data_IF_528114708216
#
_entry.id   IF_528114708216
#
_cell.length_a   1.000
_cell.length_b   1.000
_cell.length_c   1.000
_cell.angle_alpha   90.00
_cell.angle_beta   90.00
_cell.angle_gamma   90.00
#
_symmetry.space_group_name_H-M   'P 1'
#
loop_
_entity.id
_entity.type
_entity.pdbx_description
1 polymer ?
#
# COMPACT_ATOMS: atom_id res chain seq x y z
N UNK A 1 30.47 -18.06 21.47
CA UNK A 1 29.60 -18.02 20.20
C UNK A 1 28.89 -16.62 19.87
N UNK A 2 28.49 -15.93 20.96
CA UNK A 2 27.67 -14.61 20.69
C UNK A 2 28.42 -13.51 20.06
N UNK A 3 29.80 -13.13 20.38
CA UNK A 3 30.77 -12.12 19.53
C UNK A 3 31.16 -12.56 17.74
N UNK A 4 31.05 -13.52 17.31
CA UNK A 4 31.45 -13.71 16.12
C UNK A 4 30.08 -13.64 15.19
N UNK A 5 28.74 -13.77 15.88
CA UNK A 5 27.63 -13.48 15.14
C UNK A 5 27.48 -11.65 15.21
N UNK A 6 27.75 -11.44 16.72
CA UNK A 6 27.94 -9.42 16.36
C UNK A 6 28.87 -8.85 15.31
N UNK A 7 29.99 -9.72 15.02
CA UNK A 7 30.92 -9.35 14.16
C UNK A 7 30.21 -8.92 12.59
N UNK A 8 30.04 -10.20 12.48
CA UNK A 8 29.40 -10.61 11.00
C UNK A 8 27.83 -9.59 10.73
N UNK A 9 27.25 -9.42 12.19
CA UNK A 9 25.90 -8.62 11.78
C UNK A 9 26.67 -6.70 11.38
N UNK A 10 27.85 -6.26 12.00
CA UNK A 10 28.59 -5.31 11.67
C UNK A 10 29.07 -5.33 10.70
N UNK A 11 29.84 -6.48 10.26
CA UNK A 11 30.85 -6.55 8.86
C UNK A 11 29.88 -6.58 7.68
N UNK A 12 28.20 -7.23 7.80
CA UNK A 12 27.38 -7.39 7.10
C UNK A 12 26.61 -5.42 6.46
N UNK A 13 26.43 -4.74 7.83
CA UNK A 13 25.95 -3.65 8.02
C UNK A 13 26.69 -2.45 7.28
N UNK A 14 28.75 -3.17 7.35
CA UNK A 14 29.45 -1.78 7.03
C UNK A 14 29.70 -1.98 5.39
N UNK A 15 29.41 -3.37 4.95
CA UNK A 15 29.38 -3.50 3.20
C UNK A 15 28.01 -3.25 2.87
N UNK A 16 26.94 -3.16 3.49
CA UNK A 16 25.77 -2.54 2.81
C UNK A 16 25.31 -1.37 2.56
N UNK A 17 25.92 -0.23 3.75
CA UNK A 17 26.67 1.24 3.95
C UNK A 17 27.43 1.11 2.78
N UNK A 18 28.53 0.88 2.76
CA UNK A 18 29.51 1.41 1.44
C UNK A 18 28.86 0.74 0.39
N UNK A 19 28.11 -0.12 -0.20
CA UNK A 19 27.54 -0.42 -1.27
C UNK A 19 26.54 0.85 -1.76
N UNK A 20 26.27 1.35 -0.87
CA UNK A 20 24.59 2.14 -0.61
C UNK A 20 24.69 3.36 -1.58
N UNK A 21 26.10 3.72 -1.94
CA UNK A 21 26.05 5.25 -2.68
C UNK A 21 26.06 4.45 -3.91
N UNK A 22 26.31 3.46 -4.41
CA UNK A 22 26.31 2.47 -5.78
C UNK A 22 24.87 2.30 -6.20
N UNK A 23 24.33 1.86 -4.97
CA UNK A 23 22.68 1.94 -5.25
C UNK A 23 22.09 3.16 -5.93
N UNK A 24 21.92 4.65 -5.09
CA UNK A 24 21.91 6.19 -5.33
C UNK A 24 22.07 6.35 -7.11
N UNK A 25 23.42 5.30 -7.20
CA UNK A 25 24.33 5.84 -8.72
C UNK A 25 23.07 5.48 -9.80
N UNK A 26 23.08 3.91 -9.35
CA UNK A 26 21.94 3.26 -10.51
C UNK A 26 20.94 3.61 -10.73
N UNK A 27 20.32 4.05 -9.50
CA UNK A 27 18.52 4.46 -9.70
C UNK A 27 18.89 5.85 -10.32
N UNK A 28 20.01 7.07 -10.44
CA UNK A 28 19.86 7.87 -11.47
C UNK A 28 20.49 7.35 -12.57
N UNK A 29 21.33 6.60 -13.07
CA UNK A 29 21.34 6.03 -14.25
C UNK A 29 20.20 5.50 -14.99
N UNK A 30 19.80 4.58 -14.14
CA UNK A 30 18.56 3.78 -14.78
C UNK A 30 17.56 5.04 -15.07
N UNK A 31 17.19 6.12 -13.93
CA UNK A 31 16.30 7.09 -14.77
C UNK A 31 16.31 8.03 -15.74
N UNK A 32 17.67 8.34 -15.78
CA UNK A 32 18.77 9.14 -17.18
C UNK A 32 18.41 8.11 -18.12
N UNK A 33 18.19 6.99 -18.74
CA UNK A 33 18.77 5.96 -19.18
C UNK A 33 16.79 6.13 -19.90
N UNK A 34 16.12 6.03 -19.23
CA UNK A 34 14.63 6.54 -19.70
C UNK A 34 13.90 7.58 -20.02
N UNK A 35 14.79 8.94 -19.31
CA UNK A 35 14.45 10.18 -19.11
C UNK A 35 15.10 10.83 -21.00
N UNK A 36 16.19 9.82 -21.32
CA UNK A 36 16.25 10.12 -22.61
C UNK A 36 16.48 9.24 -23.67
N UNK A 37 15.02 8.28 -23.29
CA UNK A 37 15.07 7.36 -24.46
C UNK A 37 15.70 6.36 -24.87
N UNK A 38 17.00 6.53 -24.10
CA UNK A 38 17.82 5.16 -24.44
C UNK A 38 17.25 3.84 -23.88
N UNK A 39 16.33 3.81 -23.01
CA UNK A 39 15.83 2.44 -22.66
C UNK A 39 14.06 2.90 -22.64
N UNK A 40 12.93 2.13 -24.12
CA UNK A 40 12.12 2.44 -24.36
C UNK A 40 11.23 1.56 -23.43
N UNK A 41 10.28 1.97 -22.74
CA UNK A 41 9.35 1.49 -22.01
C UNK A 41 8.17 0.67 -23.13
N UNK A 42 7.77 -0.87 -22.67
CA UNK A 42 6.72 -1.13 -23.58
C UNK A 42 5.22 -0.68 -23.38
N UNK A 43 4.41 -0.18 -24.56
CA UNK A 43 3.48 -0.28 -24.61
C UNK A 43 2.43 -1.24 -24.88
N UNK A 44 1.09 -1.28 -24.00
CA UNK A 44 0.14 -2.14 -23.93
C UNK A 44 -1.37 -1.48 -24.68
N UNK A 45 -2.01 -2.51 -25.33
CA UNK A 45 -2.92 -2.21 -25.65
C UNK A 45 -3.87 -1.71 -25.15
N UNK A 46 -4.21 -1.75 -23.33
CA UNK A 46 -4.64 -0.92 -22.74
C UNK A 46 -3.88 0.53 -22.25
N UNK A 47 -4.57 1.17 -21.91
CA UNK A 47 -4.05 2.51 -20.78
C UNK A 47 -3.55 2.09 -19.94
N UNK A 48 -2.52 2.75 -19.68
CA UNK A 48 -2.21 2.32 -18.54
C UNK A 48 -1.82 3.12 -17.32
N UNK A 49 -2.52 2.68 -16.02
CA UNK A 49 -2.75 3.90 -15.11
C UNK A 49 -1.20 3.74 -13.81
N UNK A 50 -0.42 4.80 -13.61
CA UNK A 50 0.66 4.11 -12.58
C UNK A 50 0.12 4.83 -11.07
N UNK A 51 -0.33 3.90 -10.04
CA UNK A 51 -0.03 4.65 -8.63
C UNK A 51 1.04 4.26 -8.08
N UNK A 52 1.62 5.36 -7.58
CA UNK A 52 2.95 4.99 -6.68
C UNK A 52 3.29 6.07 -5.76
N UNK A 53 4.54 5.85 -4.87
CA UNK A 53 4.87 7.39 -4.04
C UNK A 53 6.29 6.73 -4.33
N UNK A 54 6.64 7.95 -3.77
CA UNK A 54 8.14 8.39 -3.06
C UNK A 54 8.57 7.42 -2.21
N UNK A 55 8.30 7.42 -1.11
CA UNK A 55 8.84 6.63 0.26
C UNK A 55 8.40 5.44 0.43
N UNK A 56 9.25 4.72 1.66
CA UNK A 56 8.94 3.76 1.93
C UNK A 56 8.08 3.68 2.93
N UNK A 57 7.00 3.24 3.07
CA UNK A 57 5.63 3.65 4.04
C UNK A 57 4.25 3.71 3.42
N UNK A 58 3.58 3.90 4.43
CA UNK A 58 2.12 3.42 3.89
C UNK A 58 1.32 4.93 3.33
N UNK A 59 1.64 5.30 1.80
CA UNK A 59 1.19 6.28 1.50
C UNK A 59 -0.40 6.72 1.02
N UNK A 60 -1.00 5.60 1.79
CA UNK A 60 -2.39 5.32 0.84
C UNK A 60 -2.59 4.55 -0.16
N UNK A 61 -1.69 4.17 -0.69
CA UNK A 61 -1.73 3.61 -2.64
C UNK A 61 -2.97 2.64 -2.23
N UNK A 62 -2.78 1.49 -1.74
CA UNK A 62 -4.09 0.33 -1.69
C UNK A 62 -5.46 0.99 -1.52
N UNK A 63 -5.25 2.00 -0.72
CA UNK A 63 -6.71 2.67 -0.62
C UNK A 63 -7.46 3.52 -2.00
N UNK A 64 -6.58 4.03 -2.68
CA UNK A 64 -6.37 4.85 -3.61
C UNK A 64 -6.71 4.18 -4.67
N UNK A 65 -5.86 3.19 -5.08
CA UNK A 65 -6.18 2.12 -6.19
C UNK A 65 -7.59 1.43 -5.98
N UNK A 66 -8.43 1.36 -5.02
CA UNK A 66 -9.91 0.88 -5.07
C UNK A 66 -10.13 2.30 -5.22
N UNK A 67 -10.57 3.39 -4.76
CA UNK A 67 -11.32 4.59 -4.88
C UNK A 67 -11.54 4.66 -6.91
N UNK A 68 -9.94 4.65 -7.33
CA UNK A 68 -9.89 4.84 -8.75
C UNK A 68 -10.19 4.01 -9.30
N UNK A 69 -10.52 2.76 -9.04
CA UNK A 69 -10.72 1.60 -10.03
C UNK A 69 -12.65 1.75 -9.58
N UNK A 70 -13.00 2.15 -8.68
CA UNK A 70 -14.65 2.51 -8.41
C UNK A 70 -15.02 3.60 -9.13
N UNK A 71 -14.02 4.81 -9.33
CA UNK A 71 -14.56 5.63 -9.78
C UNK A 71 -14.19 5.60 -11.45
N UNK A 72 -13.44 4.87 -12.44
CA UNK A 72 -13.58 4.55 -13.29
C UNK A 72 -14.49 3.52 -13.75
N UNK A 73 -14.53 2.40 -12.90
CA UNK A 73 -15.90 1.36 -13.51
C UNK A 73 -16.80 2.47 -13.26
N UNK A 74 -17.51 3.22 -12.75
CA UNK A 74 -18.95 3.83 -12.66
C UNK A 74 -18.83 4.81 -13.77
N UNK A 75 -17.56 4.74 -14.76
CA UNK A 75 -17.51 6.05 -15.76
C UNK A 75 -17.69 5.00 -17.14
N UNK A 76 -18.00 3.18 -17.03
CA UNK A 76 -17.86 2.05 -18.15
C UNK A 76 -17.14 1.68 -18.12
N UNK A 77 -16.09 2.39 -18.08
CA UNK A 77 -14.43 1.57 -17.92
C UNK A 77 -14.75 0.20 -17.80
N UNK A 78 -13.89 -1.25 -18.16
CA UNK A 78 -13.47 -1.92 -17.91
C UNK A 78 -11.86 -1.80 -17.35
N UNK A 79 -11.81 -2.35 -15.54
CA UNK A 79 -10.50 -1.93 -15.47
C UNK A 79 -9.91 -3.19 -14.93
N UNK A 80 -8.48 -3.42 -15.23
CA UNK A 80 -7.97 -4.26 -14.07
C UNK A 80 -6.67 -4.03 -13.82
N UNK A 81 -6.12 -5.03 -12.54
CA UNK A 81 -5.37 -3.99 -11.39
C UNK A 81 -3.64 -5.42 -12.14
N UNK A 82 -2.74 -4.38 -11.74
CA UNK A 82 -1.67 -5.31 -11.52
C UNK A 82 -0.80 -5.20 -10.34
N UNK A 83 -1.17 -6.10 -9.38
CA UNK A 83 -0.32 -5.64 -8.08
C UNK A 83 0.99 -5.98 -7.78
N UNK A 84 1.99 -6.03 -6.51
CA UNK A 84 3.25 -6.68 -6.40
C UNK A 84 3.08 -7.41 -5.31
N UNK A 85 2.17 -8.05 -4.41
CA UNK A 85 2.06 -8.55 -3.84
C UNK A 85 2.92 -9.15 -2.58
N UNK A 86 3.07 -7.76 -1.99
CA UNK A 86 3.83 -7.88 -0.71
C UNK A 86 2.96 -8.08 0.20
N UNK A 87 4.11 -8.91 1.51
CA UNK A 87 3.74 -9.09 2.25
C UNK A 87 3.64 -11.06 2.08
N UNK A 88 3.54 -11.34 1.18
CA UNK A 88 3.43 -13.15 0.88
C UNK A 88 4.32 -13.51 1.78
N UNK A 89 4.15 -15.07 2.69
CA UNK A 89 4.95 -15.59 2.94
C UNK A 89 5.74 -16.84 1.71
N UNK A 90 7.29 -16.29 2.13
CA UNK A 90 8.12 -16.83 0.90
C UNK A 90 8.38 -18.40 1.39
N UNK A 91 7.63 -19.42 2.46
CA UNK A 91 8.22 -20.58 2.37
C UNK A 91 6.54 -21.37 1.50
N UNK A 92 6.09 -20.50 0.65
CA UNK A 92 5.38 -21.74 -0.29
C UNK A 92 5.58 -21.88 -1.70
N UNK A 93 5.14 -22.99 -2.61
CA UNK A 93 5.72 -23.70 -3.31
C UNK A 93 5.69 -22.40 -4.43
N UNK A 94 4.48 -21.52 -4.93
CA UNK A 94 4.01 -20.58 -5.24
C UNK A 94 5.65 -19.44 -5.68
N UNK A 95 6.34 -19.54 -5.15
CA UNK A 95 7.61 -18.57 -4.93
C UNK A 95 8.18 -18.55 -6.35
N UNK A 96 7.67 -17.17 -6.75
CA UNK A 96 8.21 -16.92 -8.29
C UNK A 96 7.37 -16.85 -9.33
N UNK A 97 6.22 -17.42 -9.06
CA UNK A 97 5.08 -17.42 -10.07
C UNK A 97 4.33 -16.24 -10.36
N UNK A 98 3.68 -15.64 -11.65
CA UNK A 98 2.82 -14.46 -11.10
C UNK A 98 1.45 -14.96 -11.30
N UNK A 99 0.73 -14.76 -11.16
CA UNK A 99 -1.17 -15.32 -11.50
C UNK A 99 -1.95 -14.15 -11.35
N UNK A 100 -3.42 -14.41 -12.12
CA UNK A 100 -4.29 -14.30 -11.60
C UNK A 100 -5.04 -14.40 -10.54
N UNK A 101 -5.59 -13.40 -10.00
CA UNK A 101 -5.62 -13.79 -8.56
C UNK A 101 -7.55 -14.33 -8.41
N UNK A 102 -7.77 -15.28 -7.94
CA UNK A 102 -8.90 -15.76 -7.56
C UNK A 102 -9.57 -16.04 -6.03
N UNK A 103 -8.93 -16.78 -5.32
CA UNK A 103 -9.20 -17.53 -4.43
C UNK A 103 -8.05 -17.50 -3.63
N UNK A 104 -6.77 -17.41 -3.77
CA UNK A 104 -5.42 -17.53 -2.94
C UNK A 104 -5.66 -16.52 -2.08
N UNK A 105 -5.07 -17.09 -0.99
CA UNK A 105 -5.17 -16.60 0.56
C UNK A 105 -3.59 -15.35 0.70
N UNK A 106 -3.42 -14.65 2.13
CA UNK A 106 -2.73 -13.41 1.99
C UNK A 106 -1.24 -14.22 2.13
N UNK A 107 -0.98 -15.44 2.32
CA UNK A 107 0.32 -16.00 2.50
C UNK A 107 0.67 -16.16 1.08
N UNK A 108 0.07 -16.08 -0.15
CA UNK A 108 0.02 -16.51 -1.59
C UNK A 108 -0.31 -15.49 -2.43
N UNK A 109 -1.26 -14.55 -2.13
CA UNK A 109 -1.15 -13.44 -2.84
C UNK A 109 -0.55 -12.02 -2.10
N UNK A 110 -0.33 -12.05 -1.28
CA UNK A 110 0.14 -10.23 -0.19
C UNK A 110 -1.32 -10.06 0.49
N UNK A 111 -1.16 -9.55 1.86
CA UNK A 111 -1.80 -8.97 2.40
C UNK A 111 -2.65 -7.75 1.66
N UNK A 112 -2.25 -6.92 0.76
CA UNK A 112 -2.74 -5.58 -0.09
C UNK A 112 -3.36 -6.21 -1.03
N UNK A 113 -3.15 -7.76 -1.65
CA UNK A 113 -3.87 -8.04 -2.84
C UNK A 113 -4.88 -8.32 -2.51
N UNK A 114 -5.01 -9.14 -1.60
CA UNK A 114 -6.45 -9.45 -0.15
C UNK A 114 -7.25 -8.57 -0.40
N UNK A 115 -7.09 -7.21 0.27
CA UNK A 115 -7.61 -6.18 0.72
C UNK A 115 -8.32 -5.77 -0.66
N UNK A 116 -7.22 -5.25 -1.91
CA UNK A 116 -8.23 -5.09 -2.94
C UNK A 116 -8.94 -5.89 -3.43
N UNK A 117 -8.91 -7.68 -3.33
CA UNK A 117 -9.89 -8.18 -4.35
C UNK A 117 -11.28 -8.53 -3.40
N UNK A 118 -10.89 -7.98 -1.97
CA UNK A 118 -12.14 -7.96 -0.82
C UNK A 118 -13.05 -6.73 -1.17
N UNK A 119 -12.31 -5.82 -1.83
CA UNK A 119 -13.35 -4.55 -2.03
C UNK A 119 -13.70 -4.39 -3.82
N UNK A 120 -12.89 -5.10 -4.55
CA UNK A 120 -13.05 -5.21 -5.81
C UNK A 120 -13.55 -6.69 -6.37
N UNK A 121 -14.53 -7.23 -6.34
CA UNK A 121 -14.93 -8.34 -6.43
C UNK A 121 -14.81 -8.74 -8.00
N UNK A 122 -15.21 -8.28 -8.63
CA UNK A 122 -15.44 -8.20 -10.28
C UNK A 122 -14.04 -7.75 -11.24
N UNK A 123 -13.42 -6.98 -10.20
CA UNK A 123 -12.09 -6.63 -11.32
C UNK A 123 -10.79 -7.91 -10.98
N UNK A 124 -10.43 -7.69 -12.51
CA UNK A 124 -9.23 -9.06 -12.38
C UNK A 124 -8.05 -8.59 -11.73
N UNK A 125 -7.40 -9.03 -10.79
CA UNK A 125 -5.99 -8.92 -10.13
C UNK A 125 -5.30 -9.63 -10.85
N UNK A 126 -4.39 -9.31 -11.55
CA UNK A 126 -3.17 -10.18 -11.97
C UNK A 126 -1.87 -9.78 -10.62
N UNK A 127 -0.89 -11.00 -9.89
CA UNK A 127 -0.48 -10.73 -9.18
C UNK A 127 0.94 -10.99 -9.62
N UNK A 128 1.98 -9.88 -9.66
CA UNK A 128 3.21 -10.06 -10.28
C UNK A 128 4.15 -10.38 -9.42
N UNK A 129 4.72 -10.94 -9.44
CA UNK A 129 5.85 -12.02 -8.65
C UNK A 129 7.22 -11.02 -8.62
N UNK A 130 7.53 -10.58 -9.89
CA UNK A 130 8.76 -9.45 -9.46
C UNK A 130 8.74 -8.39 -10.30
N UNK A 131 9.07 -6.76 -10.27
CA UNK A 131 9.08 -5.60 -11.25
C UNK A 131 9.20 -6.12 -12.61
N UNK A 132 9.74 -7.39 -13.06
CA UNK A 132 9.77 -7.61 -14.44
C UNK A 132 8.45 -8.32 -15.26
N UNK A 133 7.74 -8.88 -14.04
CA UNK A 133 6.48 -9.37 -14.81
C UNK A 133 5.18 -8.62 -14.81
N UNK A 134 5.41 -7.26 -14.21
CA UNK A 134 4.22 -6.13 -14.81
C UNK A 134 4.28 -6.15 -15.85
N UNK A 135 4.49 -5.96 -16.56
CA UNK A 135 4.74 -6.02 -18.37
C UNK A 135 3.42 -6.91 -19.12
N UNK A 136 4.27 -8.17 -18.49
CA UNK A 136 3.47 -9.56 -18.61
C UNK A 136 1.70 -9.61 -17.79
N UNK A 137 1.31 -8.75 -16.65
CA UNK A 137 0.36 -8.42 -15.96
C UNK A 137 -0.56 -7.67 -16.58
N UNK A 138 0.09 -6.57 -17.20
CA UNK A 138 -0.35 -5.60 -17.94
C UNK A 138 -1.11 -6.01 -19.61
N UNK A 139 -0.08 -6.83 -20.14
CA UNK A 139 -0.65 -7.67 -21.58
C UNK A 139 -1.71 -8.94 -21.57
N UNK A 140 -1.55 -9.23 -20.32
CA UNK A 140 -2.67 -10.38 -20.00
C UNK A 140 -4.13 -9.80 -19.46
N UNK A 141 -3.92 -8.46 -18.77
CA UNK A 141 -5.32 -8.02 -18.42
C UNK A 141 -5.90 -7.14 -19.74
N UNK A 142 -4.93 -6.95 -20.35
CA UNK A 142 -5.37 -6.31 -21.91
C UNK A 142 -5.89 -7.01 -22.65
N UNK A 143 -5.17 -8.59 -22.83
CA UNK A 143 -5.01 -9.15 -24.58
C UNK A 143 -6.30 -10.22 -23.70
N UNK A 144 -6.64 -10.68 -22.53
CA UNK A 144 -7.28 -11.82 -22.30
C UNK A 144 -8.70 -11.43 -21.61
N UNK A 145 -8.14 -10.69 -20.70
CA UNK A 145 -9.76 -9.70 -19.70
C UNK A 145 -10.65 -8.47 -20.66
N UNK A 146 -9.80 -8.00 -21.73
CA UNK A 146 -10.14 -7.18 -22.45
C UNK A 146 -10.19 -5.65 -21.52
N UNK A 147 -9.22 -5.61 -20.54
CA UNK A 147 -9.57 -4.85 -19.81
C UNK A 147 -8.97 -2.96 -20.83
N UNK A 148 -10.14 -2.08 -20.45
CA UNK A 148 -9.47 -0.95 -21.25
C UNK A 148 -8.37 0.20 -20.75
N UNK A 149 -8.76 -0.04 -19.20
CA UNK A 149 -7.53 0.55 -18.19
C UNK A 149 -6.79 -1.03 -17.52
N UNK A 150 -5.85 -0.79 -17.22
CA UNK A 150 -4.96 -1.05 -16.02
C UNK A 150 -3.98 -0.44 -15.12
N UNK A 151 -4.72 -0.75 -13.93
CA UNK A 151 -3.80 -0.01 -12.93
C UNK A 151 -2.15 -0.83 -12.32
N UNK A 152 -1.81 -0.48 -11.88
CA UNK A 152 -0.26 -0.36 -12.12
C UNK A 152 -0.20 -0.01 -10.36
N UNK A 153 -0.11 -1.07 -9.04
CA UNK A 153 -0.17 -0.63 -8.05
C UNK A 153 1.08 -0.48 -7.68
N UNK A 154 1.62 0.15 -6.61
CA UNK A 154 2.88 0.18 -6.67
C UNK A 154 4.05 0.63 -7.83
N UNK A 155 3.91 1.08 -8.90
CA UNK A 155 4.94 1.03 -9.46
C UNK A 155 5.15 2.15 -9.89
N UNK A 156 5.55 3.84 -9.52
CA UNK A 156 6.38 4.97 -9.86
C UNK A 156 7.40 4.46 -10.33
N UNK A 157 8.56 3.76 -9.33
CA UNK A 157 9.82 3.69 -9.47
C UNK A 157 9.78 2.30 -11.12
N UNK A 158 8.38 1.85 -11.69
CA UNK A 158 8.79 0.88 -12.82
C UNK A 158 8.63 0.96 -14.23
N UNK A 159 9.60 1.56 -14.68
CA UNK A 159 9.85 2.65 -15.70
C UNK A 159 9.42 1.99 -17.08
N UNK A 160 9.39 -0.03 -16.71
CA UNK A 160 9.39 -0.73 -18.17
C UNK A 160 8.11 -1.08 -18.76
N UNK A 161 6.98 -0.38 -18.75
CA UNK A 161 5.93 -0.44 -18.42
C UNK A 161 5.50 0.93 -18.95
N UNK A 162 5.49 1.34 -20.68
CA UNK A 162 4.72 2.71 -20.45
C UNK A 162 3.39 2.70 -19.96
N UNK A 163 3.42 4.37 -19.44
CA UNK A 163 1.98 4.48 -18.54
C UNK A 163 1.36 5.98 -18.91
N UNK A 164 0.39 5.81 -19.76
CA UNK A 164 -0.47 6.77 -19.71
C UNK A 164 -0.92 8.03 -18.91
N UNK A 165 -0.94 7.67 -17.61
CA UNK A 165 -1.14 8.26 -16.69
C UNK A 165 -0.19 7.91 -15.28
N UNK A 166 0.34 8.70 -14.81
CA UNK A 166 1.60 8.66 -13.30
C UNK A 166 1.39 9.37 -12.48
N UNK A 167 0.58 8.92 -11.36
CA UNK A 167 -0.47 9.38 -10.41
C UNK A 167 0.69 9.19 -9.45
N UNK A 168 0.94 10.06 -8.47
CA UNK A 168 2.07 9.99 -6.93
C UNK A 168 1.27 10.34 -5.83
N UNK A 169 1.20 9.78 -4.82
CA UNK A 169 0.54 9.63 -3.62
C UNK A 169 1.85 10.25 -2.95
N UNK A 170 1.59 11.40 -2.18
CA UNK A 170 2.39 12.07 -1.02
C UNK A 170 1.51 11.96 0.18
N UNK A 171 2.27 11.56 1.47
CA UNK A 171 1.72 11.92 2.64
C UNK A 171 2.54 13.07 3.22
N UNK A 172 1.92 14.19 3.88
CA UNK A 172 2.75 15.13 4.56
C UNK A 172 3.89 14.34 5.78
N UNK A 173 4.04 13.50 6.10
CA UNK A 173 5.00 12.77 6.80
C UNK A 173 6.51 12.34 6.34
N UNK A 174 5.69 12.03 4.70
CA UNK A 174 7.38 11.54 3.99
C UNK A 174 8.11 13.27 3.26
N UNK A 175 7.48 14.04 3.49
CA UNK A 175 8.26 15.31 2.90
C UNK A 175 8.98 16.08 4.33
N UNK A 176 7.83 15.99 5.54
CA UNK A 176 8.47 16.68 6.39
C UNK A 176 9.69 16.20 7.00
N UNK A 177 9.78 15.27 6.70
CA UNK A 177 11.41 14.04 6.97
C UNK A 177 12.27 14.61 5.93
N UNK A 178 13.58 13.92 6.56
CA UNK A 178 14.77 14.13 6.02
C UNK A 178 14.58 13.48 4.49
N UNK A 179 14.06 14.53 3.04
CA UNK A 179 14.21 14.73 2.17
C UNK A 179 15.12 13.37 1.59
N UNK A 180 16.19 12.60 2.33
CA UNK A 180 17.01 11.88 2.13
C UNK A 180 16.39 10.70 1.82
N UNK A 181 17.30 9.88 0.52
CA UNK A 181 17.42 8.43 0.08
C UNK A 181 17.36 7.23 1.25
N UNK A 182 16.41 6.34 0.75
CA UNK A 182 16.91 5.33 2.00
C UNK A 182 18.46 4.46 1.61
N UNK A 183 19.19 4.57 2.83
CA UNK A 183 19.21 4.32 4.21
C UNK A 183 19.14 5.53 4.89
N UNK A 184 19.59 6.80 4.22
CA UNK A 184 19.69 7.73 5.55
C UNK A 184 18.40 8.28 5.61
N UNK A 185 17.03 8.48 4.93
CA UNK A 185 15.81 8.95 5.13
C UNK A 185 14.85 7.56 4.24
N UNK A 186 13.70 7.88 4.01
CA UNK A 186 12.54 7.32 3.55
C UNK A 186 12.18 7.28 1.86
N UNK A 187 12.46 7.84 1.42
CA UNK A 187 12.59 8.31 -0.02
C UNK A 187 13.41 6.81 -0.61
N UNK A 188 12.50 6.39 -1.94
CA UNK A 188 13.00 5.21 -2.69
C UNK A 188 13.48 5.81 -4.20
N UNK A 189 13.16 7.37 -4.15
CA UNK A 189 14.45 8.04 -5.10
C UNK A 189 14.17 9.05 -5.15
N UNK A 190 15.10 10.25 -5.49
CA UNK A 190 15.14 11.81 -5.64
C UNK A 190 13.71 12.72 -5.98
N UNK A 191 13.19 13.26 -4.81
CA UNK A 191 12.15 14.52 -5.01
C UNK A 191 12.30 15.14 -6.15
N UNK A 192 12.91 14.94 -7.16
CA UNK A 192 13.15 15.56 -8.64
C UNK A 192 12.53 14.50 -9.11
N UNK A 193 12.19 13.49 -9.37
CA UNK A 193 11.28 12.40 -9.39
C UNK A 193 9.67 12.63 -9.79
N UNK A 194 9.50 13.50 -8.93
CA UNK A 194 7.96 14.41 -9.02
C UNK A 194 7.98 14.96 -9.82
N UNK A 195 9.09 15.64 -11.15
CA UNK A 195 8.55 16.11 -12.11
C UNK A 195 8.49 14.97 -13.59
N UNK A 196 8.01 14.10 -13.80
CA UNK A 196 7.53 12.97 -14.58
C UNK A 196 6.25 12.60 -13.88
N UNK A 197 5.50 12.95 -12.57
CA UNK A 197 4.43 12.21 -12.25
C UNK A 197 3.26 13.58 -13.31
N UNK A 198 2.90 12.77 -13.82
CA UNK A 198 1.30 13.82 -14.24
C UNK A 198 0.78 14.17 -13.62
N UNK A 199 0.10 13.84 -12.41
CA UNK A 199 -0.61 14.09 -11.07
C UNK A 199 0.04 14.11 -9.55
N UNK A 200 0.22 14.21 -8.92
CA UNK A 200 0.69 14.82 -7.30
C UNK A 200 -0.35 14.97 -6.35
N UNK A 201 -0.53 14.10 -6.03
CA UNK A 201 -2.06 13.97 -4.85
C UNK A 201 -1.43 13.64 -3.20
N UNK A 202 -1.44 15.01 -2.42
CA UNK A 202 -1.62 14.85 -1.08
C UNK A 202 -2.41 13.90 -0.74
N UNK A 203 -2.14 12.96 0.17
CA UNK A 203 -3.07 11.68 0.93
C UNK A 203 -3.05 12.48 2.51
N UNK A 204 -2.05 13.00 3.25
CA UNK A 204 -2.52 13.04 4.84
C UNK A 204 -1.92 14.87 5.17
N UNK A 205 -2.86 15.83 5.23
CA UNK A 205 -2.22 17.22 5.97
C UNK A 205 -2.21 17.89 4.84
N UNK A 206 -2.18 19.59 4.98
CA UNK A 206 -2.13 20.86 3.99
C UNK A 206 -0.29 20.63 3.92
N UNK A 207 0.26 20.36 3.24
CA UNK A 207 1.65 19.92 2.75
C UNK A 207 2.24 21.49 1.78
N UNK A 208 0.81 21.75 1.19
CA UNK A 208 1.17 22.59 -0.14
C UNK A 208 0.89 23.87 0.65
N UNK A 209 1.36 24.72 0.54
CA UNK A 209 1.87 26.35 0.69
C UNK A 209 1.74 26.56 -1.08
N UNK A 210 0.97 27.48 -1.31
CA UNK A 210 0.98 28.05 -2.88
C UNK A 210 2.22 28.00 -3.55
N UNK A 211 3.44 27.95 -2.69
CA UNK A 211 4.61 27.88 -3.49
C UNK A 211 5.25 26.71 -3.87
N UNK A 212 4.86 26.11 -3.56
CA UNK A 212 5.44 24.67 -3.72
C UNK A 212 6.46 24.09 -5.24
N UNK A 213 5.57 25.06 -6.63
CA UNK A 213 6.16 24.98 -7.55
C UNK A 213 6.00 23.97 -8.23
N UNK A 214 4.94 22.56 -7.65
CA UNK A 214 4.83 21.44 -8.40
C UNK A 214 3.43 21.78 -9.21
N UNK A 215 3.28 21.93 -10.81
CA UNK A 215 2.32 21.89 -11.54
C UNK A 215 1.39 20.44 -11.26
N UNK A 216 -0.11 20.65 -11.03
CA UNK A 216 -1.24 19.71 -11.08
C UNK A 216 -1.02 18.81 -9.87
N UNK A 217 -0.67 19.88 -8.40
CA UNK A 217 -1.03 18.92 -7.25
C UNK A 217 -2.61 19.13 -6.67
N UNK A 218 -3.04 17.93 -5.56
CA UNK A 218 -4.39 17.77 -5.47
C UNK A 218 -3.98 17.50 -4.35
N UNK A 219 -5.33 17.89 -3.50
CA UNK A 219 -5.61 17.49 -2.03
C UNK A 219 -6.48 16.18 -2.03
N UNK A 220 -6.45 15.11 -1.53
CA UNK A 220 -7.25 14.00 -1.38
C UNK A 220 -7.70 14.26 0.37
N UNK A 221 -8.88 14.28 0.59
CA UNK A 221 -9.19 14.08 1.97
C UNK A 221 -9.72 12.50 2.27
N UNK A 222 -9.44 12.05 3.60
CA UNK A 222 -9.66 10.60 3.42
C UNK A 222 -11.14 10.67 4.37
N UNK A 223 -11.94 9.57 3.99
CA UNK A 223 -13.24 9.55 4.92
C UNK A 223 -12.79 8.34 5.86
N UNK A 224 -12.76 8.39 7.37
CA UNK A 224 -13.12 7.16 7.72
C UNK A 224 -14.85 6.60 7.82
N UNK A 225 -14.94 5.66 7.77
CA UNK A 225 -16.67 4.80 7.60
C UNK A 225 -16.09 4.27 9.22
N UNK A 226 -17.75 5.26 9.50
CA UNK A 226 -18.22 5.12 10.57
C UNK A 226 -18.33 3.70 10.70
N UNK A 227 -17.83 2.32 10.25
CA UNK A 227 -17.86 1.22 10.44
C UNK A 227 -16.64 0.31 10.96
N UNK A 228 -16.72 -0.58 11.44
CA UNK A 228 -15.77 -1.69 12.10
C UNK A 228 -15.93 -2.80 11.12
N UNK A 229 -14.98 -3.21 10.38
CA UNK A 229 -15.03 -4.15 9.81
C UNK A 229 -14.73 -5.85 10.68
N UNK A 230 -15.22 -6.75 10.84
CA UNK A 230 -15.10 -8.00 11.71
C UNK A 230 -14.60 -8.93 11.55
N UNK A 231 -13.81 -9.82 11.64
CA UNK A 231 -13.43 -10.94 11.06
C UNK A 231 -14.48 -11.90 10.61
N UNK A 232 -15.28 -11.78 10.58
CA UNK A 232 -17.09 -12.71 9.53
C UNK A 232 -17.40 -11.77 8.52
N UNK A 233 -16.62 -10.53 8.30
CA UNK A 233 -16.80 -9.86 7.22
C UNK A 233 -18.59 -8.88 7.29
N UNK A 234 -18.82 -9.17 8.36
CA UNK A 234 -19.92 -7.98 9.19
C UNK A 234 -19.15 -6.51 9.75
N UNK A 235 -20.51 -5.68 9.25
CA UNK A 235 -19.94 -4.42 9.31
C UNK A 235 -20.77 -4.10 10.85
N UNK A 236 -20.06 -3.20 11.46
CA UNK A 236 -20.67 -2.41 12.67
C UNK A 236 -20.19 -0.98 12.50
N UNK A 237 -21.02 -0.06 13.31
CA UNK A 237 -21.40 1.03 13.50
C UNK A 237 -19.97 0.86 14.70
N UNK A 238 -18.95 2.66 14.59
CA UNK A 238 -17.99 2.60 15.48
C UNK A 238 -18.40 2.60 17.16
N UNK A 239 -19.79 3.49 16.79
CA UNK A 239 -20.38 3.31 18.03
C UNK A 239 -20.64 2.37 19.14
N UNK A 240 -20.31 0.92 18.43
CA UNK A 240 -19.97 0.19 19.22
C UNK A 240 -19.43 -0.04 20.39
N UNK A 241 -18.28 0.68 19.67
CA UNK A 241 -16.94 0.63 20.76
C UNK A 241 -16.70 1.42 22.30
N UNK A 242 -18.15 1.95 22.06
CA UNK A 242 -18.20 2.77 23.48
C UNK A 242 -18.79 1.52 24.65
N UNK A 243 -19.27 0.54 24.34
CA UNK A 243 -19.47 -0.55 25.43
C UNK A 243 -17.98 -1.26 26.05
N UNK A 244 -17.14 -0.95 25.15
CA UNK A 244 -15.62 -1.47 25.41
C UNK A 244 -15.03 -0.31 26.66
N UNK A 245 -14.52 -0.81 27.72
CA UNK A 245 -13.78 -0.09 28.56
C UNK A 245 -12.04 -0.15 27.98
N UNK A 246 -11.61 -1.13 27.79
CA UNK A 246 -10.26 -1.72 27.86
C UNK A 246 -9.89 -2.06 26.54
N UNK A 247 -9.57 -0.81 25.09
CA UNK A 247 -9.34 -1.72 24.03
C UNK A 247 -7.85 -1.90 23.97
N UNK A 248 -7.51 -2.77 22.81
CA UNK A 248 -6.25 -3.04 22.66
C UNK A 248 -5.94 -2.43 21.05
N UNK A 249 -4.89 -1.53 20.60
CA UNK A 249 -4.94 -1.06 19.38
C UNK A 249 -3.76 -2.32 18.78
N UNK A 250 -3.94 -2.69 17.82
CA UNK A 250 -2.92 -3.73 17.36
C UNK A 250 -2.73 -3.13 15.46
N UNK A 251 -1.01 -3.27 15.22
CA UNK A 251 -1.46 -2.89 14.06
C UNK A 251 0.49 -3.54 13.76
N UNK A 252 0.64 -3.78 12.63
CA UNK A 252 1.88 -4.60 11.67
C UNK A 252 1.49 -3.57 10.42
N UNK A 253 1.96 -2.68 10.37
CA UNK A 253 2.35 -1.65 8.89
C UNK A 253 3.49 -0.72 9.52
N UNK A 254 4.20 0.03 8.19
CA UNK A 254 5.53 0.16 8.04
C UNK A 254 5.31 2.22 8.66
N UNK A 255 3.89 2.37 8.78
CA UNK A 255 3.51 3.57 9.86
C UNK A 255 2.81 3.45 10.62
N UNK A 256 2.88 2.59 12.14
CA UNK A 256 2.21 3.09 13.15
C UNK A 256 2.08 4.27 13.56
N UNK A 257 2.63 5.41 13.49
CA UNK A 257 1.96 6.51 14.13
C UNK A 257 0.46 6.85 13.19
N UNK A 258 0.52 6.76 11.96
CA UNK A 258 -0.62 7.46 10.97
C UNK A 258 -1.85 6.28 11.62
N UNK A 259 -1.42 4.93 12.07
CA UNK A 259 -2.72 4.24 12.62
C UNK A 259 -3.08 4.83 14.25
N UNK A 260 -2.32 5.41 14.79
CA UNK A 260 -2.57 5.84 16.43
C UNK A 260 -3.17 6.99 15.92
N UNK A 261 -2.48 8.22 15.40
CA UNK A 261 -3.42 9.43 14.84
C UNK A 261 -4.96 9.54 13.85
N UNK A 262 -4.64 8.03 13.44
CA UNK A 262 -6.65 7.68 12.57
C UNK A 262 -7.02 7.35 14.19
N UNK A 263 -6.80 6.50 15.32
CA UNK A 263 -7.73 6.33 16.62
C UNK A 263 -8.18 7.66 17.24
N UNK A 264 -6.98 8.82 17.46
CA UNK A 264 -7.15 9.64 17.88
C UNK A 264 -8.10 10.86 17.07
N UNK A 265 -8.03 11.04 15.66
CA UNK A 265 -9.00 11.44 15.03
C UNK A 265 -10.42 11.15 15.07
N UNK A 266 -10.64 9.32 15.77
CA UNK A 266 -12.16 8.95 15.69
C UNK A 266 -12.22 9.26 17.37
N UNK A 267 -11.42 9.93 18.27
CA UNK A 267 -11.97 9.81 19.47
C UNK A 267 -11.78 8.86 20.39
N UNK A 268 -11.25 7.76 19.81
CA UNK A 268 -10.75 6.32 20.40
C UNK A 268 -9.49 6.13 20.64
N UNK A 269 -9.55 6.54 22.40
CA UNK A 269 -8.17 6.31 23.40
C UNK A 269 -7.66 4.68 23.56
N UNK A 270 -6.95 4.07 22.91
CA UNK A 270 -6.54 2.54 23.47
C UNK A 270 -5.93 2.41 24.80
N UNK A 271 -6.31 1.33 25.87
CA UNK A 271 -5.74 1.76 26.69
C UNK A 271 -4.51 0.94 26.73
N UNK A 272 -3.77 0.44 25.98
CA UNK A 272 -2.59 -0.60 25.12
C UNK A 272 -2.49 -0.62 24.03
N UNK A 273 -1.47 -0.66 23.37
CA UNK A 273 -0.98 -0.72 21.82
C UNK A 273 0.07 -1.35 21.68
N UNK A 274 -0.34 -2.71 20.81
CA UNK A 274 0.84 -3.37 20.28
C UNK A 274 0.71 -3.68 18.52
N UNK A 275 2.81 -2.79 18.64
CA UNK A 275 3.14 -3.04 17.12
C UNK A 275 4.27 -3.56 16.93
N UNK A 276 3.60 -4.13 15.71
CA UNK A 276 4.11 -5.89 15.19
C UNK A 276 5.46 -4.52 13.87
N UNK A 277 6.20 -4.99 13.47
CA UNK A 277 7.18 -5.18 11.82
C UNK A 277 5.68 -5.03 10.91
N UNK A 278 6.28 -4.20 9.88
CA UNK A 278 5.45 -4.58 8.98
C UNK A 278 4.89 -5.65 8.10
N UNK A 279 3.66 -5.74 7.15
CA UNK A 279 3.28 -6.96 7.36
C UNK A 279 3.80 -8.92 7.85
N UNK A 280 3.73 -8.02 8.93
CA UNK A 280 3.94 -9.29 9.94
C UNK A 280 3.33 -10.66 9.46
N UNK A 281 3.66 -11.45 9.64
CA UNK A 281 3.25 -12.74 9.88
C UNK A 281 2.21 -13.42 10.61
N UNK A 282 1.42 -13.22 11.24
CA UNK A 282 1.17 -13.31 12.93
C UNK A 282 0.92 -15.43 12.41
N UNK A 283 1.68 -15.78 13.67
CA UNK A 283 1.08 -17.37 13.74
C UNK A 283 0.59 -17.47 15.07
N UNK A 284 0.67 -18.71 15.27
CA UNK A 284 -0.43 -19.28 16.82
C UNK A 284 0.42 -19.17 18.06
N UNK A 285 1.76 -19.19 18.13
CA UNK A 285 2.44 -18.41 19.19
C UNK A 285 2.76 -17.51 19.48
N UNK A 286 1.98 -16.32 18.57
CA UNK A 286 1.89 -15.06 18.91
C UNK A 286 0.42 -14.50 18.98
N UNK A 287 -0.24 -15.40 18.79
CA UNK A 287 -1.53 -15.38 18.83
C UNK A 287 -1.78 -15.55 20.74
N UNK A 288 -1.30 -16.64 20.63
CA UNK A 288 -1.47 -17.29 22.61
C UNK A 288 -0.28 -16.33 23.32
N UNK A 289 0.57 -15.03 22.80
CA UNK A 289 0.94 -14.31 23.65
C UNK A 289 -0.15 -13.06 23.61
N UNK A 290 -0.71 -12.75 22.54
CA UNK A 290 -1.84 -11.87 22.23
C UNK A 290 -2.44 -11.92 23.26
N UNK A 291 -3.58 -13.18 23.67
CA UNK A 291 -3.97 -14.15 24.41
C UNK A 291 -3.91 -13.79 26.24
N UNK A 292 -2.23 -14.10 26.28
CA UNK A 292 -2.00 -13.75 27.19
C UNK A 292 -2.18 -12.49 27.78
N UNK A 293 -1.79 -11.43 27.05
CA UNK A 293 -1.74 -10.42 27.11
C UNK A 293 -3.06 -10.00 27.17
N UNK A 294 -3.99 -10.04 26.74
CA UNK A 294 -5.29 -9.92 26.94
C UNK A 294 -6.02 -10.00 28.22
N UNK A 295 -5.26 -11.46 28.44
CA UNK A 295 -6.32 -11.64 30.20
C UNK A 295 -5.34 -11.04 30.97
N UNK A 296 -3.85 -10.58 30.91
CA UNK A 296 -3.37 -10.02 31.94
C UNK A 296 -3.77 -8.30 32.15
N UNK A 297 -4.15 -7.62 30.79
CA UNK A 297 -4.87 -6.38 30.94
C UNK A 297 -6.24 -6.03 30.93
N UNK A 298 -6.92 -7.02 31.18
CA UNK A 298 -8.25 -6.89 31.08
C UNK A 298 -8.83 -6.63 29.31
N UNK A 299 -8.30 -6.53 28.26
CA UNK A 299 -8.24 -6.20 26.97
C UNK A 299 -9.63 -7.04 26.99
N UNK A 300 -10.71 -6.22 26.26
CA UNK A 300 -12.28 -6.48 26.15
C UNK A 300 -12.74 -6.35 24.60
N UNK A 301 -11.57 -5.34 23.85
CA UNK A 301 -11.71 -5.38 22.45
C UNK A 301 -10.29 -5.46 21.70
N UNK A 302 -10.08 -5.84 20.56
CA UNK A 302 -9.01 -5.34 19.80
C UNK A 302 -9.33 -4.45 18.50
N UNK A 303 -8.40 -3.26 18.59
CA UNK A 303 -8.99 -2.53 16.95
C UNK A 303 -7.29 -3.02 16.29
N UNK A 304 -7.59 -3.35 15.29
CA UNK A 304 -6.75 -3.26 13.88
C UNK A 304 -6.74 -2.40 12.61
N UNK A 305 -5.56 -2.30 12.11
CA UNK A 305 -6.07 -2.40 10.81
C UNK A 305 -6.71 -2.73 9.67
N UNK A 306 -7.10 -2.98 8.30
CA UNK A 306 -7.80 -3.76 7.39
C UNK A 306 -7.08 -5.25 7.03
N UNK A 307 -5.57 -4.79 6.67
CA UNK A 307 -4.16 -5.54 6.37
C UNK A 307 -4.22 -6.43 7.42
N UNK A 308 -4.10 -6.08 8.85
CA UNK A 308 -3.94 -7.15 9.69
C UNK A 308 -5.41 -8.18 10.11
N UNK A 309 -5.93 -7.67 10.09
CA UNK A 309 -7.77 -8.12 10.41
C UNK A 309 -7.21 -9.36 9.51
N UNK A 310 -7.34 -9.18 8.03
CA UNK A 310 -6.88 -10.29 6.57
C UNK A 310 -6.17 -11.15 7.28
N UNK A 311 -4.70 -11.11 8.36
CA UNK A 311 -4.55 -12.18 8.73
C UNK A 311 -4.50 -12.69 9.87
N UNK A 312 -5.22 -11.85 10.64
CA UNK A 312 -6.06 -12.08 12.10
C UNK A 312 -6.95 -13.04 11.83
N UNK A 313 -7.89 -12.66 10.55
CA UNK A 313 -9.39 -13.34 10.23
C UNK A 313 -9.24 -15.05 10.47
N UNK A 314 -7.90 -15.53 9.94
CA UNK A 314 -7.69 -17.08 10.17
C UNK A 314 -7.38 -17.67 11.70
N UNK A 315 -7.28 -16.71 12.63
CA UNK A 315 -7.52 -17.15 14.07
C UNK A 315 -8.42 -16.97 14.77
N UNK A 316 -9.15 -16.24 13.94
CA UNK A 316 -10.76 -16.27 14.91
C UNK A 316 -11.56 -16.86 16.10
N UNK A 317 -11.14 -18.18 15.44
CA UNK A 317 -11.53 -19.29 16.57
C UNK A 317 -10.32 -19.18 18.38
N UNK A 318 -9.37 -18.58 17.98
CA UNK A 318 -8.30 -18.63 18.86
C UNK A 318 -8.41 -17.32 19.80
N UNK A 319 -8.73 -16.21 19.20
CA UNK A 319 -8.88 -15.09 20.16
C UNK A 319 -10.54 -14.95 20.70
N UNK A 320 -10.51 -14.67 21.85
CA UNK A 320 -12.08 -14.75 22.26
C UNK A 320 -12.70 -13.77 22.53
N UNK A 321 -12.21 -12.16 22.13
CA UNK A 321 -12.38 -11.25 22.13
C UNK A 321 -12.84 -10.56 20.81
N UNK A 322 -14.27 -9.41 20.75
CA UNK A 322 -13.94 -8.86 19.48
C UNK A 322 -13.10 -8.26 18.87
N UNK A 323 -12.72 -8.53 17.41
CA UNK A 323 -11.79 -7.83 16.55
C UNK A 323 -12.23 -7.04 15.87
N UNK A 324 -12.19 -5.76 15.52
CA UNK A 324 -12.17 -4.53 14.62
C UNK A 324 -11.21 -4.27 14.15
N UNK A 325 -11.43 -3.85 12.63
CA UNK A 325 -10.72 -2.95 12.09
C UNK A 325 -11.77 -1.74 11.09
N UNK A 326 -11.09 -0.70 11.59
CA UNK A 326 -10.51 0.81 11.00
C UNK A 326 -10.71 0.72 9.55
N UNK A 327 -11.83 0.99 8.76
CA UNK A 327 -11.82 1.30 7.32
C UNK A 327 -11.61 2.81 6.82
N UNK A 328 -10.89 2.83 5.54
CA UNK A 328 -9.95 3.79 5.53
C UNK A 328 -10.87 3.82 4.11
N UNK A 329 -11.43 4.88 3.60
CA UNK A 329 -12.19 5.12 2.16
C UNK A 329 -11.13 6.15 1.64
N UNK A 330 -11.30 6.63 0.22
CA UNK A 330 -10.81 7.92 -0.58
C UNK A 330 -12.07 8.64 -1.09
N UNK A 331 -12.24 9.09 -1.14
CA UNK A 331 -13.31 9.71 -1.86
C UNK A 331 -12.75 10.79 -3.07
N UNK A 332 -12.81 10.64 -4.66
CA UNK A 332 -11.82 11.21 -5.30
C UNK A 332 -12.78 12.88 -5.77
N UNK A 333 -12.33 14.34 -5.35
CA UNK A 333 -13.58 15.47 -5.23
C UNK A 333 -13.59 15.36 -6.69
N UNK A 334 -14.38 16.18 -7.06
CA UNK A 334 -14.50 16.38 -8.71
C UNK A 334 -13.16 17.23 -9.28
N UNK A 335 -12.13 18.06 -8.47
CA UNK A 335 -11.02 18.11 -9.26
C UNK A 335 -10.16 17.29 -10.03
N UNK A 336 -10.14 16.51 -9.33
CA UNK A 336 -9.31 14.71 -9.50
C UNK A 336 -9.79 14.33 -10.32
N UNK A 337 -11.46 13.91 -10.14
CA UNK A 337 -12.13 13.02 -11.31
C UNK A 337 -11.73 13.71 -12.57
N UNK A 338 -12.06 14.74 -12.71
CA UNK A 338 -11.96 15.92 -14.30
C UNK A 338 -10.26 15.61 -14.95
N UNK A 339 -9.17 15.91 -14.36
CA UNK A 339 -8.07 15.88 -14.31
C UNK A 339 -7.92 14.33 -14.73
N UNK A 340 -8.53 13.30 -13.48
CA UNK A 340 -8.15 11.97 -14.80
C UNK A 340 -8.83 11.62 -15.82
N UNK A 341 -9.77 12.01 -15.96
CA UNK A 341 -10.85 11.77 -17.09
C UNK A 341 -9.98 12.90 -18.66
N UNK A 342 -9.54 14.34 -17.84
CA UNK A 342 -9.26 14.61 -19.39
C UNK A 342 -8.05 13.57 -19.48
N UNK A 343 -6.54 13.45 -18.57
CA UNK A 343 -6.09 12.79 -19.14
C UNK A 343 -6.31 11.53 -19.68
N UNK A 344 -6.95 10.74 -19.37
CA UNK A 344 -7.57 9.11 -20.05
C UNK A 344 -7.84 9.47 -21.64
N UNK A 345 -8.68 11.30 -21.45
CA UNK A 345 -9.35 11.36 -22.96
C UNK A 345 -8.51 11.88 -24.11
N UNK A 346 -7.28 12.89 -23.54
CA UNK A 346 -6.30 13.59 -24.50
C UNK A 346 -5.06 12.14 -25.02
N UNK A 347 -5.52 10.99 -24.57
CA UNK A 347 -4.53 9.59 -24.84
C UNK A 347 -5.50 8.85 -25.90
N UNK A 348 -6.96 8.84 -25.55
CA UNK A 348 -7.96 8.10 -26.79
C UNK A 348 -8.38 8.98 -28.05
#
# INVERSE_FOLDING_TARGET
MNSFYYGLKVWALVIFLSLFPIHIFLIRIKNFLYDYNFWKPKKSRAKVISVGNLSLGGSGKTPFTIALSKFLISKNYSVGIVATGHGRNNNNFFFGQSFLMENQSWEEAGDETVLLKNNLNDVPIYVSWRKKNKVHGVNYLSEKNNCDIVILDDAFQHRKVYRDLDIVLISSDDLMGSQKMFPYGLLREPVLGLKRANMVIETKGNLFNEDSGAQNQFILHWEFNDYLLMPNDETCAISVLEKYNNILSLCAIGNPESFKKTLELLKITPKKSLVYPDHYPFKKRDIHKINQFINKNSVDAILCTEKDLIKLKQYKKMIKIPVGAITINYCLNSEIEKEILSKIREVF
#
